data_IF_970110919905
#
_entry.id   IF_970110919905
#
_cell.length_a   1.000
_cell.length_b   1.000
_cell.length_c   1.000
_cell.angle_alpha   90.00
_cell.angle_beta   90.00
_cell.angle_gamma   90.00
#
_symmetry.space_group_name_H-M   'P 1'
#
loop_
_entity.id
_entity.type
_entity.pdbx_description
1 polymer ?
#
# COMPACT_ATOMS: atom_id res chain seq x y z
N UNK A 1 -37.11 -34.30 -16.99
CA UNK A 1 -35.72 -33.84 -17.25
C UNK A 1 -35.74 -32.79 -16.15
N UNK A 2 -36.65 -32.43 -15.40
CA UNK A 2 -36.30 -31.42 -14.42
C UNK A 2 -35.65 -31.59 -12.65
N UNK A 3 -35.53 -32.82 -12.80
CA UNK A 3 -34.60 -33.38 -11.91
C UNK A 3 -32.40 -32.80 -11.86
N UNK A 4 -32.22 -32.77 -13.24
CA UNK A 4 -30.86 -32.92 -13.56
C UNK A 4 -30.58 -31.84 -13.27
N UNK A 5 -31.28 -30.42 -13.82
CA UNK A 5 -30.61 -29.19 -13.51
C UNK A 5 -30.39 -28.65 -12.31
N UNK A 6 -31.59 -28.99 -11.31
CA UNK A 6 -31.42 -29.09 -9.73
C UNK A 6 -30.56 -29.50 -8.77
N UNK A 7 -30.00 -30.25 -9.63
CA UNK A 7 -28.72 -31.36 -8.89
C UNK A 7 -27.61 -30.68 -9.40
N UNK A 8 -27.01 -30.05 -10.45
CA UNK A 8 -26.15 -28.92 -10.98
C UNK A 8 -26.33 -27.58 -10.32
N UNK A 9 -27.16 -27.14 -10.54
CA UNK A 9 -27.39 -25.83 -9.51
C UNK A 9 -27.24 -25.93 -7.68
N UNK A 10 -27.50 -27.14 -7.22
CA UNK A 10 -26.96 -27.29 -5.82
C UNK A 10 -25.58 -27.88 -5.93
N UNK A 11 -24.58 -28.33 -6.49
CA UNK A 11 -23.37 -28.43 -7.06
C UNK A 11 -22.73 -27.50 -6.71
N UNK A 12 -23.11 -26.02 -7.38
CA UNK A 12 -22.28 -25.13 -7.65
C UNK A 12 -22.55 -24.15 -6.61
N UNK A 13 -23.87 -24.33 -5.99
CA UNK A 13 -24.20 -23.11 -4.68
C UNK A 13 -23.33 -24.10 -3.53
N UNK A 14 -23.31 -25.16 -3.16
CA UNK A 14 -22.07 -25.78 -2.55
C UNK A 14 -21.37 -24.97 -2.30
N UNK A 15 -20.13 -24.96 -3.92
CA UNK A 15 -18.55 -24.58 -4.01
C UNK A 15 -18.83 -23.29 -3.84
N UNK A 16 -19.83 -22.79 -4.11
CA UNK A 16 -20.03 -21.06 -3.96
C UNK A 16 -20.05 -20.94 -2.46
N UNK A 17 -20.98 -21.88 -2.03
CA UNK A 17 -20.82 -21.60 -0.26
C UNK A 17 -19.29 -22.07 0.79
N UNK A 18 -18.24 -22.94 -0.31
CA UNK A 18 -17.32 -23.25 0.36
C UNK A 18 -16.41 -22.33 0.47
N UNK A 19 -16.10 -21.57 -0.89
CA UNK A 19 -15.13 -20.45 -1.46
C UNK A 19 -15.13 -19.52 -1.08
N UNK A 20 -16.75 -19.16 -0.43
CA UNK A 20 -17.18 -18.10 0.48
C UNK A 20 -16.53 -18.46 1.83
N UNK A 21 -16.46 -18.97 2.34
CA UNK A 21 -16.19 -19.83 3.44
C UNK A 21 -14.80 -20.13 3.60
N UNK A 22 -14.05 -20.18 3.03
CA UNK A 22 -12.22 -19.81 2.78
C UNK A 22 -12.33 -18.76 3.13
N UNK A 23 -12.77 -17.63 1.88
CA UNK A 23 -12.29 -15.81 1.89
C UNK A 23 -12.67 -15.45 3.46
N UNK A 24 -13.39 -16.26 3.66
CA UNK A 24 -14.63 -15.37 5.23
C UNK A 24 -12.99 -16.15 6.20
N UNK A 25 -12.63 -16.81 6.55
CA UNK A 25 -11.46 -17.83 7.07
C UNK A 25 -10.38 -16.81 7.23
N UNK A 26 -9.84 -16.50 5.70
CA UNK A 26 -8.89 -15.87 5.65
C UNK A 26 -9.00 -14.25 6.00
N UNK A 27 -10.00 -14.05 5.98
CA UNK A 27 -10.55 -12.44 6.51
C UNK A 27 -10.29 -12.15 7.58
N UNK A 28 -10.54 -13.71 8.38
CA UNK A 28 -10.94 -13.90 9.66
C UNK A 28 -9.44 -13.89 10.29
N UNK A 29 -8.45 -14.45 9.39
CA UNK A 29 -7.01 -14.98 9.85
C UNK A 29 -5.99 -13.57 9.88
N UNK A 30 -6.43 -12.54 8.91
CA UNK A 30 -5.61 -11.41 8.33
C UNK A 30 -6.26 -10.67 9.77
N UNK A 31 -7.56 -10.42 9.84
CA UNK A 31 -7.80 -10.01 11.29
C UNK A 31 -7.54 -10.07 12.46
N UNK A 32 -6.78 -11.49 12.41
CA UNK A 32 -5.86 -11.83 13.69
C UNK A 32 -3.84 -11.52 13.40
N UNK A 33 -4.05 -10.83 12.53
CA UNK A 33 -2.64 -9.89 12.71
C UNK A 33 -2.29 -9.21 13.54
N UNK A 34 -1.39 -9.64 14.72
CA UNK A 34 -0.73 -8.77 15.22
C UNK A 34 -1.23 -7.13 15.72
N UNK A 35 -2.13 -6.77 16.79
CA UNK A 35 -2.86 -5.42 16.55
C UNK A 35 -1.16 -4.89 16.62
N UNK A 36 -0.26 -5.10 17.09
CA UNK A 36 1.25 -4.39 16.49
C UNK A 36 1.28 -4.32 15.19
N UNK A 37 1.49 -5.16 14.55
CA UNK A 37 1.63 -5.26 13.04
C UNK A 37 0.73 -4.23 12.43
N UNK A 38 -0.64 -4.12 12.69
CA UNK A 38 -1.92 -3.65 12.29
C UNK A 38 -1.61 -2.26 12.54
N UNK A 39 -1.42 -1.56 13.59
CA UNK A 39 -0.91 -0.24 13.94
C UNK A 39 0.55 0.44 13.15
N UNK A 40 1.57 -0.81 12.88
CA UNK A 40 2.55 0.13 12.04
C UNK A 40 2.62 -0.57 10.63
N UNK A 41 1.40 -0.92 9.94
CA UNK A 41 1.73 -1.13 8.80
C UNK A 41 0.11 0.18 8.16
N UNK A 42 -0.22 0.53 9.17
CA UNK A 42 -2.02 1.06 8.69
C UNK A 42 -1.95 2.61 9.35
N UNK A 43 -1.09 2.66 10.22
CA UNK A 43 -1.02 4.17 11.17
C UNK A 43 -0.04 5.16 10.20
N UNK A 44 0.00 5.98 9.08
CA UNK A 44 0.77 7.06 8.35
C UNK A 44 0.90 8.11 9.29
N UNK A 45 1.34 7.63 10.32
CA UNK A 45 1.99 8.34 11.67
C UNK A 45 3.02 9.80 11.60
N UNK A 46 3.49 9.15 10.29
CA UNK A 46 4.45 10.37 10.24
C UNK A 46 4.66 10.93 8.53
N UNK A 47 3.66 11.88 8.59
CA UNK A 47 3.58 13.00 7.46
C UNK A 47 3.72 14.51 8.13
N UNK A 48 4.01 15.36 7.12
CA UNK A 48 4.23 16.56 7.01
C UNK A 48 3.66 17.46 5.76
N UNK A 49 3.16 18.29 5.60
CA UNK A 49 2.51 19.54 4.44
C UNK A 49 3.13 20.32 4.34
N UNK A 50 3.18 20.63 3.29
CA UNK A 50 3.82 22.25 3.04
C UNK A 50 2.73 22.80 2.29
N UNK A 51 1.67 23.62 2.65
CA UNK A 51 0.61 24.63 2.18
C UNK A 51 1.33 25.94 1.43
N UNK A 52 0.97 26.18 0.60
CA UNK A 52 0.58 27.41 -0.33
C UNK A 52 -0.50 27.74 -1.02
N UNK A 53 -0.78 29.30 -0.81
CA UNK A 53 -2.10 30.32 -1.24
C UNK A 53 -1.64 29.78 -2.68
N UNK A 54 -1.17 29.65 -3.76
CA UNK A 54 -0.93 29.40 -5.15
C UNK A 54 -0.50 28.47 -5.94
N UNK A 55 -1.07 27.86 -6.86
CA UNK A 55 -0.41 26.86 -7.60
C UNK A 55 1.18 27.41 -8.23
N UNK A 56 1.26 28.36 -8.27
CA UNK A 56 2.23 29.52 -9.12
C UNK A 56 3.85 29.45 -7.66
N UNK A 57 3.56 29.69 -6.11
CA UNK A 57 4.35 29.38 -5.50
C UNK A 57 4.37 28.07 -5.18
N UNK A 58 3.78 26.88 -5.04
CA UNK A 58 4.11 25.56 -5.20
C UNK A 58 5.10 24.99 -6.15
N UNK A 59 5.09 25.76 -7.10
CA UNK A 59 5.85 25.28 -8.48
C UNK A 59 6.92 25.88 -8.36
N UNK A 60 7.30 27.02 -7.93
CA UNK A 60 8.47 27.95 -7.45
C UNK A 60 9.11 27.06 -6.82
N UNK A 61 8.71 26.77 -5.71
CA UNK A 61 9.39 25.67 -4.09
C UNK A 61 9.89 24.45 -4.57
N UNK A 62 8.82 23.79 -5.73
CA UNK A 62 8.96 22.47 -6.15
C UNK A 62 10.66 22.27 -7.09
N UNK A 63 10.84 23.45 -8.04
CA UNK A 63 11.81 23.95 -8.75
C UNK A 63 12.91 24.37 -7.90
N UNK A 64 12.90 25.42 -6.69
CA UNK A 64 13.64 25.35 -5.90
C UNK A 64 14.52 24.37 -5.13
N UNK A 65 13.54 23.42 -5.20
CA UNK A 65 14.20 21.85 -4.19
C UNK A 65 14.72 21.03 -5.22
N UNK A 66 14.52 21.58 -6.85
CA UNK A 66 14.80 20.30 -7.90
C UNK A 66 13.93 19.35 -7.73
N UNK A 67 12.85 19.24 -7.25
CA UNK A 67 12.02 17.68 -7.16
C UNK A 67 11.39 17.83 -8.32
N UNK A 68 11.28 16.95 -8.90
CA UNK A 68 9.98 16.27 -10.59
C UNK A 68 9.14 16.74 -10.06
N UNK A 69 7.88 17.33 -10.93
CA UNK A 69 6.57 17.90 -10.83
C UNK A 69 5.79 16.07 -10.76
N UNK A 70 6.54 15.50 -11.55
CA UNK A 70 6.02 14.41 -11.11
C UNK A 70 5.68 13.79 -10.02
N UNK A 71 6.36 13.78 -9.12
CA UNK A 71 6.04 13.89 -7.28
C UNK A 71 5.03 14.77 -6.65
N UNK A 72 4.47 15.18 -7.19
CA UNK A 72 3.62 16.42 -6.46
C UNK A 72 2.51 16.04 -5.31
N UNK A 73 2.13 14.86 -5.14
CA UNK A 73 1.86 14.37 -4.23
C UNK A 73 2.63 13.95 -2.68
N UNK A 74 3.93 13.62 -2.85
CA UNK A 74 4.36 13.10 -1.62
C UNK A 74 5.81 12.78 -2.29
N UNK A 75 6.61 13.56 -1.47
CA UNK A 75 8.06 13.90 -1.42
C UNK A 75 8.70 12.98 -0.09
N UNK A 76 9.54 12.23 -0.50
CA UNK A 76 10.49 11.41 0.62
C UNK A 76 11.09 12.41 1.51
N UNK A 77 10.78 12.29 2.71
CA UNK A 77 11.48 13.18 3.67
C UNK A 77 12.92 12.87 3.53
N UNK A 78 13.80 11.84 3.71
CA UNK A 78 15.50 11.59 3.74
C UNK A 78 15.65 12.13 2.25
N UNK A 79 15.16 12.34 0.98
CA UNK A 79 15.50 13.13 -0.06
C UNK A 79 15.58 14.21 0.32
N UNK A 80 14.43 14.89 0.66
CA UNK A 80 13.76 16.41 1.10
C UNK A 80 15.41 16.81 2.31
N UNK A 81 15.08 15.90 3.50
CA UNK A 81 16.46 16.34 3.99
C UNK A 81 17.63 16.55 3.65
N UNK A 82 18.39 15.95 2.67
CA UNK A 82 19.67 15.69 1.76
C UNK A 82 19.72 16.80 1.21
N UNK A 83 18.49 17.25 0.37
CA UNK A 83 18.30 18.89 -0.14
C UNK A 83 18.18 19.79 0.52
N UNK A 84 17.91 19.63 1.69
CA UNK A 84 18.28 21.13 2.73
C UNK A 84 19.40 20.90 3.55
N UNK A 85 20.23 19.93 3.33
CA UNK A 85 20.87 19.99 4.36
C UNK A 85 21.05 19.69 5.39
N UNK A 86 19.89 19.10 6.22
CA UNK A 86 19.76 18.26 7.40
C UNK A 86 20.20 17.33 7.28
N UNK A 87 20.84 16.81 8.92
CA UNK A 87 21.12 15.93 9.27
C UNK A 87 19.44 14.92 9.88
N UNK A 88 19.27 13.70 9.47
CA UNK A 88 18.29 13.02 10.33
C UNK A 88 18.62 12.39 11.06
N UNK A 89 17.92 11.69 12.53
CA UNK A 89 18.65 11.02 13.48
C UNK A 89 18.68 9.65 12.61
N UNK A 90 19.60 8.74 12.98
CA UNK A 90 19.50 7.43 12.73
C UNK A 90 18.12 6.39 13.20
N UNK A 91 17.13 6.04 12.47
CA UNK A 91 16.42 4.43 12.51
C UNK A 91 16.69 3.58 12.23
N UNK A 92 16.01 2.59 12.83
CA UNK A 92 15.66 1.28 12.32
C UNK A 92 14.54 1.12 11.14
N UNK A 93 14.44 1.68 10.58
CA UNK A 93 13.20 1.30 9.57
C UNK A 93 13.19 -0.17 9.07
N UNK A 94 11.80 -0.62 9.84
CA UNK A 94 12.01 -2.22 8.99
C UNK A 94 11.33 -2.41 7.58
N UNK A 95 10.67 -1.51 7.49
CA UNK A 95 10.86 -1.31 5.52
C UNK A 95 11.16 -0.52 4.65
N UNK A 96 12.42 -1.07 4.10
CA UNK A 96 12.69 -0.36 3.15
C UNK A 96 12.09 -1.33 1.49
N UNK A 97 11.23 -1.07 1.18
CA UNK A 97 11.19 -1.84 -0.30
C UNK A 97 11.22 -1.16 -1.36
N UNK A 98 13.11 -1.00 -1.58
CA UNK A 98 13.86 -0.57 -2.44
C UNK A 98 13.61 -1.63 -3.76
N UNK A 99 13.78 -3.05 -3.21
CA UNK A 99 13.83 -4.58 -3.68
C UNK A 99 12.42 -5.41 -3.59
N UNK A 100 12.01 -4.78 -3.07
CA UNK A 100 10.82 -6.17 -2.32
C UNK A 100 9.94 -6.33 -3.35
N UNK A 101 9.83 -7.20 -3.95
CA UNK A 101 8.29 -7.30 -4.87
C UNK A 101 7.51 -8.21 -4.19
N UNK A 102 6.57 -8.25 -3.86
CA UNK A 102 5.38 -9.61 -3.06
C UNK A 102 5.82 -10.54 -4.21
N UNK A 103 5.56 -11.68 -3.32
CA UNK A 103 5.99 -12.79 -4.25
C UNK A 103 4.60 -13.13 -5.32
N UNK A 104 3.73 -12.65 -4.75
CA UNK A 104 2.56 -12.76 -5.76
C UNK A 104 2.91 -12.23 -7.31
N UNK A 105 3.59 -11.05 -6.87
CA UNK A 105 3.41 -9.86 -8.10
C UNK A 105 5.07 -9.96 -8.65
N UNK A 106 6.12 -11.05 -8.27
CA UNK A 106 7.22 -11.63 -8.57
C UNK A 106 6.83 -11.36 -9.88
N UNK A 107 6.11 -12.28 -10.60
CA UNK A 107 6.07 -13.11 -12.05
C UNK A 107 5.95 -11.65 -13.03
N UNK A 108 5.66 -10.46 -12.82
CA UNK A 108 5.61 -9.59 -13.55
C UNK A 108 6.71 -8.57 -13.43
N UNK A 109 7.60 -8.93 -12.97
CA UNK A 109 8.70 -7.99 -12.84
C UNK A 109 10.12 -8.61 -13.81
N UNK A 110 9.66 -9.79 -13.30
CA UNK A 110 10.95 -11.10 -14.64
C UNK A 110 10.26 -11.51 -16.26
N UNK A 111 9.51 -10.47 -16.33
CA UNK A 111 8.79 -10.12 -17.96
C UNK A 111 9.26 -9.10 -18.62
#
# INVERSE_FOLDING_TARGET
MACSERAGRRGADTDALMQLGELKQEFERAKQMPRQLRQRVMDSEYWCTVCFQTHEQLMSFLNALRIPPCENKYIDGQVLAQKLGITLPPAEVRFRLSSYVDKDFQKLVDN
#
